data_IF_206473130967
#
_entry.id   IF_206473130967
#
_cell.length_a   1.000
_cell.length_b   1.000
_cell.length_c   1.000
_cell.angle_alpha   90.00
_cell.angle_beta   90.00
_cell.angle_gamma   90.00
#
_symmetry.space_group_name_H-M   'P 1'
#
loop_
_entity.id
_entity.type
_entity.pdbx_description
1 polymer ?
#
# COMPACT_ATOMS: atom_id res chain seq x y z
N UNK A 1 -7.86 -0.08 1.06
CA UNK A 1 -8.42 0.27 0.44
C UNK A 1 -8.00 0.47 -1.06
N UNK A 2 -7.53 0.98 -0.95
CA UNK A 2 -6.55 2.00 -2.51
C UNK A 2 -5.90 0.85 -3.64
N UNK A 3 -5.79 -0.44 -3.29
CA UNK A 3 -5.24 -1.50 -4.48
C UNK A 3 -6.39 -1.82 -5.04
N UNK A 4 -7.27 -1.83 -4.72
CA UNK A 4 -8.76 -2.89 -4.94
C UNK A 4 -9.58 -1.37 -5.94
N UNK A 5 -9.48 -0.67 -5.61
CA UNK A 5 -9.74 0.82 -6.46
C UNK A 5 -9.44 1.31 -7.63
N UNK A 6 -8.07 1.11 -7.41
CA UNK A 6 -7.00 1.04 -8.82
C UNK A 6 -7.04 -0.07 -9.53
N UNK A 7 -7.21 -1.55 -9.15
CA UNK A 7 -7.91 -2.79 -10.47
C UNK A 7 -8.86 -2.53 -11.25
N UNK A 8 -10.19 -1.89 -10.33
CA UNK A 8 -11.64 -1.47 -11.12
C UNK A 8 -11.13 -0.32 -11.92
N UNK A 9 -9.91 0.48 -11.40
CA UNK A 9 -9.88 1.78 -12.19
C UNK A 9 -9.10 1.17 -13.28
N UNK A 10 -8.21 0.42 -13.77
CA UNK A 10 -7.45 -0.37 -14.49
C UNK A 10 -7.89 -0.97 -15.62
N UNK A 11 -8.81 -2.01 -14.80
CA UNK A 11 -9.73 -2.55 -15.28
C UNK A 11 -10.61 -1.48 -16.45
N UNK A 12 -11.04 -0.42 -16.20
CA UNK A 12 -11.97 0.04 -16.97
C UNK A 12 -11.21 0.82 -17.96
N UNK A 13 -10.00 0.97 -17.81
CA UNK A 13 -9.30 2.01 -19.14
C UNK A 13 -8.82 0.91 -19.72
N UNK A 14 -8.27 -0.51 -19.40
CA UNK A 14 -8.17 -1.52 -20.50
C UNK A 14 -9.57 -1.60 -21.86
N UNK A 15 -10.50 -1.67 -20.97
CA UNK A 15 -11.97 -1.62 -22.10
C UNK A 15 -11.91 -0.74 -22.75
N UNK A 16 -11.36 0.34 -22.63
CA UNK A 16 -11.20 1.95 -23.36
C UNK A 16 -10.27 1.95 -24.46
N UNK A 17 -9.41 1.11 -24.22
CA UNK A 17 -8.49 0.80 -25.48
C UNK A 17 -8.66 0.81 -26.85
N UNK A 18 -8.14 1.60 -27.99
CA UNK A 18 -8.86 0.97 -29.36
C UNK A 18 -8.09 0.04 -29.81
N UNK A 19 -7.81 -0.13 -31.06
CA UNK A 19 -7.53 -1.31 -31.78
C UNK A 19 -5.72 -1.29 -31.76
N UNK A 20 -5.46 0.43 -31.31
CA UNK A 20 -4.24 0.59 -31.09
C UNK A 20 -3.75 0.61 -30.00
N UNK A 21 -4.24 0.39 -29.05
CA UNK A 21 -3.62 -0.14 -27.76
C UNK A 21 -3.93 1.59 -26.95
N UNK A 22 -4.06 2.80 -27.46
CA UNK A 22 -4.70 3.80 -27.27
C UNK A 22 -5.57 4.35 -26.25
N UNK A 23 -5.93 4.93 -24.92
CA UNK A 23 -6.48 4.93 -24.42
C UNK A 23 -7.46 6.11 -24.38
N UNK A 24 -8.89 6.13 -25.00
CA UNK A 24 -9.66 7.01 -25.59
C UNK A 24 -10.55 7.27 -24.17
N UNK A 25 -10.71 8.46 -23.79
CA UNK A 25 -11.10 9.41 -22.64
C UNK A 25 -12.11 10.25 -23.20
N UNK A 26 -13.06 9.87 -22.93
CA UNK A 26 -14.09 11.18 -22.61
C UNK A 26 -13.66 12.16 -21.24
N UNK A 27 -14.41 13.70 -21.69
CA UNK A 27 -13.63 14.70 -20.75
C UNK A 27 -13.71 14.36 -19.48
N UNK A 28 -14.20 14.34 -19.02
CA UNK A 28 -15.18 13.76 -17.72
C UNK A 28 -14.24 12.89 -17.18
N UNK A 29 -14.19 11.51 -17.55
CA UNK A 29 -13.14 10.17 -16.95
C UNK A 29 -11.61 10.54 -17.52
N UNK A 30 -11.22 11.74 -18.20
CA UNK A 30 -10.18 12.20 -18.21
C UNK A 30 -9.90 12.98 -17.19
N UNK A 31 -10.40 13.59 -16.88
CA UNK A 31 -10.41 14.79 -15.51
C UNK A 31 -10.37 13.81 -14.04
N UNK A 32 -11.00 12.72 -13.94
CA UNK A 32 -10.88 11.46 -13.08
C UNK A 32 -9.81 10.57 -13.22
N UNK A 33 -9.32 10.38 -14.32
CA UNK A 33 -8.19 10.12 -14.18
C UNK A 33 -6.81 10.57 -14.03
N UNK A 34 -6.84 11.66 -14.15
CA UNK A 34 -5.46 13.43 -13.49
C UNK A 34 -5.93 13.40 -11.87
N UNK A 35 -6.92 13.12 -11.91
CA UNK A 35 -7.28 13.40 -9.97
C UNK A 35 -5.96 11.88 -9.53
N UNK A 36 -6.59 10.70 -9.91
CA UNK A 36 -6.12 9.35 -9.51
C UNK A 36 -4.87 9.34 -9.56
N UNK A 37 -3.93 9.86 -10.90
CA UNK A 37 -2.91 9.66 -11.01
C UNK A 37 -2.09 11.05 -9.93
N UNK A 38 -3.00 12.20 -9.61
CA UNK A 38 -2.19 13.29 -9.08
C UNK A 38 -2.06 12.55 -7.26
N UNK A 39 -3.25 11.84 -7.25
CA UNK A 39 -3.38 11.06 -5.53
C UNK A 39 -2.21 10.18 -5.76
N UNK A 40 -1.92 9.36 -6.73
CA UNK A 40 -0.71 8.15 -6.75
C UNK A 40 0.86 8.78 -6.85
N UNK A 41 0.62 10.19 -7.90
CA UNK A 41 2.01 10.77 -7.24
C UNK A 41 2.43 11.43 -6.11
N UNK A 42 1.59 11.75 -5.45
CA UNK A 42 1.49 12.36 -3.87
C UNK A 42 1.72 11.36 -3.06
N UNK A 43 0.96 10.32 -3.04
CA UNK A 43 1.52 9.08 -2.27
C UNK A 43 2.88 8.72 -2.13
N UNK A 44 3.79 8.22 -3.87
CA UNK A 44 4.52 8.07 -4.50
C UNK A 44 5.60 8.36 -3.58
N UNK A 45 5.52 10.18 -3.57
CA UNK A 45 6.30 11.42 -2.99
C UNK A 45 6.65 10.77 -0.88
N UNK A 46 5.45 10.76 -0.66
CA UNK A 46 4.83 10.24 0.99
C UNK A 46 5.67 9.22 0.95
N UNK A 47 5.43 8.06 0.24
CA UNK A 47 6.65 6.88 0.68
C UNK A 47 7.82 7.39 0.56
N UNK A 48 8.27 8.21 -0.40
CA UNK A 48 9.83 8.05 -0.95
C UNK A 48 10.36 8.82 0.14
N UNK A 49 9.70 10.43 0.95
CA UNK A 49 9.87 10.92 1.85
C UNK A 49 10.03 10.09 3.52
N UNK A 50 8.89 9.21 3.67
CA UNK A 50 8.83 8.41 5.01
C UNK A 50 9.72 7.05 4.32
N UNK A 51 10.46 6.96 3.12
CA UNK A 51 11.46 6.25 3.20
C UNK A 51 12.78 6.48 4.20
N UNK A 52 12.60 5.80 5.59
CA UNK A 52 13.57 5.60 6.52
C UNK A 52 14.82 4.34 5.60
N UNK A 53 15.70 5.66 5.32
CA UNK A 53 17.13 4.51 4.94
C UNK A 53 17.70 4.09 6.06
N UNK A 54 16.43 3.35 6.74
CA UNK A 54 17.94 2.13 7.69
C UNK A 54 18.18 0.82 6.86
N UNK A 55 20.18 0.90 6.65
CA UNK A 55 20.39 -0.36 6.04
C UNK A 55 19.84 -1.46 7.11
N UNK A 56 19.73 -2.60 6.50
CA UNK A 56 18.81 -3.82 7.04
C UNK A 56 20.06 -4.48 8.02
N UNK A 57 19.76 -4.04 9.32
CA UNK A 57 20.91 -4.67 10.43
C UNK A 57 20.52 -6.35 10.15
N UNK A 58 21.08 -7.00 9.16
CA UNK A 58 20.58 -8.82 9.67
C UNK A 58 21.67 -8.81 11.27
N UNK A 59 20.89 -9.50 11.84
CA UNK A 59 21.63 -9.82 13.36
C UNK A 59 21.35 -11.50 13.51
N UNK A 60 22.63 -12.14 13.21
CA UNK A 60 22.88 -13.20 13.82
C UNK A 60 22.74 -13.75 15.10
N UNK A 61 21.35 -14.40 15.39
CA UNK A 61 20.71 -14.97 16.67
C UNK A 61 21.82 -16.06 17.12
N UNK A 62 22.54 -16.27 16.68
CA UNK A 62 23.58 -16.89 17.51
C UNK A 62 24.59 -16.66 17.89
N UNK A 63 24.71 -15.22 18.07
CA UNK A 63 25.73 -14.45 18.79
C UNK A 63 25.46 -14.30 20.07
N UNK A 64 26.27 -15.16 21.01
CA UNK A 64 26.45 -15.37 22.85
C UNK A 64 26.07 -14.01 23.63
N UNK A 65 26.44 -12.77 22.85
CA UNK A 65 26.34 -11.50 23.59
C UNK A 65 24.46 -10.95 23.37
N UNK A 66 23.75 -11.40 22.62
CA UNK A 66 22.34 -11.26 22.36
C UNK A 66 21.72 -12.15 23.77
N UNK A 67 21.65 -11.47 24.42
CA UNK A 67 20.54 -11.73 25.64
C UNK A 67 19.47 -11.42 24.79
N UNK A 68 18.72 -12.82 24.40
CA UNK A 68 17.34 -12.45 24.28
C UNK A 68 16.14 -12.31 25.23
N UNK A 69 15.63 -11.21 24.96
CA UNK A 69 14.42 -10.53 26.53
C UNK A 69 13.59 -11.66 25.79
N UNK A 70 13.14 -12.29 27.36
CA UNK A 70 11.75 -13.24 27.11
C UNK A 70 10.80 -12.88 26.17
N UNK A 71 10.41 -13.47 25.37
CA UNK A 71 9.62 -13.17 24.55
C UNK A 71 8.25 -13.28 25.46
N UNK A 72 7.79 -12.12 25.70
CA UNK A 72 6.46 -11.62 26.60
C UNK A 72 5.59 -12.04 25.05
N UNK A 73 4.60 -12.69 25.63
CA UNK A 73 3.41 -12.94 25.15
C UNK A 73 2.82 -11.52 25.14
N UNK A 74 2.15 -11.34 23.84
CA UNK A 74 1.14 -10.15 23.55
C UNK A 74 0.17 -10.28 24.01
N UNK A 75 -0.15 -9.73 24.61
CA UNK A 75 -1.60 -9.23 25.42
C UNK A 75 -2.50 -9.80 24.10
N UNK A 76 -3.56 -11.04 24.17
CA UNK A 76 -4.26 -10.73 22.99
C UNK A 76 -5.61 -10.20 23.60
N UNK A 77 -6.26 -9.15 22.78
CA UNK A 77 -7.52 -8.61 23.41
C UNK A 77 -8.20 -9.01 24.16
N UNK A 78 -8.52 -9.36 24.77
CA UNK A 78 -9.55 -9.54 25.54
C UNK A 78 -10.96 -9.23 24.75
N UNK A 79 -11.46 -10.43 23.69
CA UNK A 79 -12.72 -10.34 23.43
C UNK A 79 -13.97 -10.08 24.16
N UNK A 80 -14.22 -8.76 25.01
CA UNK A 80 -15.11 -9.05 25.64
C UNK A 80 -16.65 -8.75 25.07
N UNK A 81 -17.32 -9.87 24.74
CA UNK A 81 -18.62 -10.44 24.20
C UNK A 81 -19.30 -9.65 24.91
N UNK A 82 -19.48 -8.24 23.68
CA UNK A 82 -20.91 -7.94 24.04
C UNK A 82 -22.34 -8.42 24.02
N UNK A 83 -22.35 -8.85 25.34
CA UNK A 83 -23.68 -9.58 25.60
C UNK A 83 -24.32 -8.62 26.52
N UNK A 84 -24.54 -7.44 26.81
CA UNK A 84 -25.77 -7.19 27.45
C UNK A 84 -26.29 -5.51 27.56
#
# INVERSE_FOLDING_TARGET
MLSKDLECFWAALEMRKNDRGEIILDQRLAVVAELALQDCVHQARQMEAARISRPATIIDLSDDKIVLFPIAKRSVPFNDGGAA
#
